data_IF_720135293070
#
_entry.id   IF_720135293070
#
_cell.length_a   1.000
_cell.length_b   1.000
_cell.length_c   1.000
_cell.angle_alpha   90.00
_cell.angle_beta   90.00
_cell.angle_gamma   90.00
#
_symmetry.space_group_name_H-M   'P 1'
#
loop_
_entity.id
_entity.type
_entity.pdbx_description
1 polymer ?
#
# COMPACT_ATOMS: atom_id res chain seq x y z
N UNK A 1 2.88 -11.14 18.02
CA UNK A 1 2.80 -11.97 16.74
C UNK A 1 3.47 -10.03 15.70
N UNK A 2 4.50 -10.08 15.13
CA UNK A 2 4.32 -8.85 14.01
C UNK A 2 4.22 -9.85 12.73
N UNK A 3 3.33 -8.69 12.04
CA UNK A 3 2.79 -9.19 10.73
C UNK A 3 3.95 -8.44 9.59
N UNK A 4 4.27 -9.37 8.33
CA UNK A 4 4.91 -9.00 7.19
C UNK A 4 3.93 -9.31 6.05
N UNK A 5 3.70 -7.98 5.55
CA UNK A 5 2.41 -7.87 4.53
C UNK A 5 3.81 -7.78 3.07
N UNK A 6 3.29 -8.52 2.18
CA UNK A 6 4.23 -8.41 1.06
C UNK A 6 3.14 -8.10 -0.45
N UNK A 7 3.77 -7.05 -1.23
CA UNK A 7 3.29 -7.06 -2.60
C UNK A 7 4.17 -7.56 -3.58
N UNK A 8 4.44 -8.46 -4.73
CA UNK A 8 5.06 -8.77 -5.66
C UNK A 8 4.91 -7.74 -7.07
N UNK A 9 6.38 -6.82 -7.09
CA UNK A 9 6.04 -5.71 -7.38
C UNK A 9 7.21 -5.91 -9.07
N UNK A 10 6.50 -4.73 -10.62
CA UNK A 10 7.93 -4.83 -11.01
C UNK A 10 9.26 -4.37 -10.94
N UNK A 11 8.72 -2.94 -9.98
CA UNK A 11 9.77 -1.89 -9.72
C UNK A 11 10.05 -1.66 -8.01
N UNK A 12 10.61 -2.59 -7.36
CA UNK A 12 10.15 -2.70 -5.72
C UNK A 12 10.97 -0.98 -5.48
N UNK A 13 11.72 -0.43 -6.09
CA UNK A 13 12.04 1.21 -5.09
C UNK A 13 11.29 1.91 -6.04
N UNK A 14 10.64 1.87 -7.00
CA UNK A 14 9.31 3.12 -6.88
C UNK A 14 8.25 2.77 -6.03
N UNK A 15 7.74 1.40 -5.79
CA UNK A 15 6.76 0.99 -5.26
C UNK A 15 7.23 1.45 -3.40
N UNK A 16 8.16 1.03 -2.97
CA UNK A 16 8.92 1.67 -1.69
C UNK A 16 8.59 3.02 -1.81
N UNK A 17 9.28 3.72 -2.75
CA UNK A 17 8.82 5.10 -2.28
C UNK A 17 7.52 5.88 -2.52
N UNK A 18 6.65 5.53 -3.55
CA UNK A 18 5.55 5.95 -3.42
C UNK A 18 4.74 5.68 -1.74
N UNK A 19 5.06 4.51 -0.99
CA UNK A 19 4.47 4.31 0.16
C UNK A 19 4.81 5.03 1.06
N UNK A 20 6.59 4.91 0.76
CA UNK A 20 6.95 5.80 2.44
C UNK A 20 7.23 7.91 2.24
N UNK A 21 6.56 8.26 0.86
CA UNK A 21 6.48 9.94 0.61
C UNK A 21 4.94 9.43 1.33
N UNK A 22 3.80 8.76 0.80
CA UNK A 22 2.35 8.97 1.66
C UNK A 22 2.10 8.91 2.97
N UNK A 23 3.25 7.83 3.41
CA UNK A 23 2.98 7.18 4.88
C UNK A 23 4.29 7.60 6.16
N UNK A 24 4.94 8.39 5.39
CA UNK A 24 5.82 8.78 6.25
C UNK A 24 6.82 7.88 7.12
N UNK A 25 6.85 6.42 6.25
CA UNK A 25 7.68 5.33 7.19
C UNK A 25 9.05 5.24 6.74
N UNK A 26 10.02 4.73 8.04
CA UNK A 26 11.27 4.65 7.68
C UNK A 26 11.05 2.89 6.84
N UNK A 27 12.12 3.48 5.64
CA UNK A 27 13.03 1.64 5.21
C UNK A 27 13.34 0.47 6.32
N UNK A 28 13.01 -0.45 5.89
CA UNK A 28 13.41 -1.66 6.76
C UNK A 28 14.58 -1.91 6.26
N UNK A 29 15.95 -1.17 6.46
CA UNK A 29 17.59 -1.12 5.96
C UNK A 29 17.98 -1.92 5.78
N UNK A 30 17.99 -3.23 7.21
CA UNK A 30 18.63 -4.22 7.54
C UNK A 30 17.70 -5.56 6.80
N UNK A 31 16.54 -5.30 5.66
CA UNK A 31 16.09 -5.95 5.13
C UNK A 31 15.93 -6.15 3.54
N UNK A 32 16.60 -4.83 3.56
CA UNK A 32 17.16 -4.58 1.53
C UNK A 32 18.06 -5.64 1.26
N UNK A 33 17.53 -5.64 0.22
CA UNK A 33 18.81 -6.94 -0.89
C UNK A 33 18.18 -6.59 -2.04
N UNK A 34 19.07 -7.07 -3.25
CA UNK A 34 18.41 -6.51 -4.76
C UNK A 34 17.07 -6.83 -5.47
N UNK A 35 16.38 -7.82 -4.20
CA UNK A 35 14.87 -8.30 -4.84
C UNK A 35 13.88 -7.76 -3.47
N UNK A 36 14.11 -6.94 -2.77
CA UNK A 36 13.19 -6.70 -1.71
C UNK A 36 13.90 -5.80 -0.79
N UNK A 37 12.76 -4.61 -0.82
CA UNK A 37 12.96 -3.31 0.07
C UNK A 37 11.41 -3.46 0.87
N UNK A 38 11.69 -2.72 1.89
CA UNK A 38 10.43 -2.93 2.66
C UNK A 38 10.70 -1.33 3.53
N UNK A 39 9.07 -0.89 4.02
CA UNK A 39 9.02 -0.10 5.21
C UNK A 39 8.45 -1.51 6.18
N UNK A 40 8.40 -0.34 7.66
CA UNK A 40 8.65 -0.89 8.87
C UNK A 40 7.97 -0.11 9.77
N UNK A 41 7.64 -0.66 10.88
CA UNK A 41 7.39 -0.06 11.72
C UNK A 41 7.63 -0.94 13.20
N UNK A 42 6.81 -0.50 14.36
CA UNK A 42 7.20 -2.25 15.48
C UNK A 42 6.18 -2.61 15.58
N UNK A 43 5.11 -2.70 15.07
CA UNK A 43 4.21 -3.36 14.80
C UNK A 43 3.93 -4.80 13.32
N UNK A 44 4.50 -3.94 12.29
CA UNK A 44 4.81 -4.52 10.94
C UNK A 44 5.70 -4.15 10.08
N UNK A 45 5.93 -4.90 8.83
CA UNK A 45 6.96 -4.63 8.01
C UNK A 45 6.36 -5.07 6.27
N UNK A 46 6.59 -3.69 5.94
CA UNK A 46 5.72 -3.39 4.26
C UNK A 46 6.56 -3.84 3.31
N UNK A 47 6.36 -5.25 2.64
CA UNK A 47 7.57 -5.43 1.88
C UNK A 47 6.88 -5.23 0.55
N UNK A 48 7.76 -5.20 -0.83
CA UNK A 48 7.75 -5.00 -1.85
C UNK A 48 9.04 -6.08 -2.37
N UNK A 49 8.33 -7.03 -3.00
CA UNK A 49 9.39 -8.13 -3.80
C UNK A 49 9.38 -8.35 -5.15
N UNK A 50 10.20 -8.29 -5.70
CA UNK A 50 11.03 -8.12 -7.09
C UNK A 50 10.47 -9.51 -7.84
N UNK A 51 10.39 -9.64 -9.07
CA UNK A 51 9.89 -10.30 -9.82
C UNK A 51 10.25 -11.50 -9.66
N UNK A 52 11.78 -11.93 -9.45
CA UNK A 52 12.81 -13.01 -8.80
C UNK A 52 11.95 -13.83 -7.98
N UNK A 53 11.15 -13.17 -7.06
CA UNK A 53 10.53 -13.71 -5.69
C UNK A 53 9.71 -14.68 -6.53
N UNK A 54 9.15 -14.66 -7.31
CA UNK A 54 7.94 -15.79 -7.95
C UNK A 54 8.52 -17.19 -8.29
N UNK A 55 9.76 -17.34 -8.49
CA UNK A 55 10.18 -18.52 -8.51
C UNK A 55 10.77 -18.64 -7.32
N UNK A 56 11.15 -18.10 -6.17
CA UNK A 56 11.52 -18.53 -5.13
C UNK A 56 10.89 -19.19 -4.27
N UNK A 57 9.32 -18.41 -4.50
CA UNK A 57 8.16 -18.62 -3.87
C UNK A 57 7.79 -20.29 -3.81
N UNK A 58 7.67 -20.79 -5.28
CA UNK A 58 7.31 -21.47 -6.22
C UNK A 58 5.91 -21.08 -6.86
N UNK A 59 5.86 -20.12 -7.12
CA UNK A 59 4.62 -19.19 -7.54
C UNK A 59 4.75 -18.87 -8.92
N UNK A 60 5.98 -18.78 -9.66
CA UNK A 60 6.13 -18.51 -11.09
C UNK A 60 4.67 -18.97 -11.88
N UNK A 61 4.01 -19.94 -11.62
CA UNK A 61 2.85 -20.25 -12.46
C UNK A 61 1.44 -19.32 -12.22
N UNK A 62 1.44 -18.32 -11.32
CA UNK A 62 0.83 -17.67 -10.81
C UNK A 62 1.01 -15.56 -11.00
N UNK A 63 2.24 -15.90 -11.54
CA UNK A 63 2.25 -13.90 -11.99
C UNK A 63 1.15 -14.26 -13.10
N UNK A 64 0.29 -12.33 -12.39
CA UNK A 64 -0.04 -12.02 -13.44
C UNK A 64 0.55 -11.81 -14.90
N UNK A 65 -0.33 -12.11 -15.91
CA UNK A 65 -0.11 -11.81 -17.13
C UNK A 65 0.17 -10.29 -17.74
N UNK A 66 0.85 -9.59 -18.68
CA UNK A 66 1.09 -8.79 -19.14
C UNK A 66 -0.44 -7.70 -18.93
N UNK A 67 0.15 -6.49 -18.72
CA UNK A 67 -0.94 -5.36 -19.00
C UNK A 67 -2.30 -5.83 -18.90
N UNK A 68 -3.07 -7.04 -18.27
CA UNK A 68 -4.01 -6.92 -17.77
C UNK A 68 -4.40 -6.42 -16.40
N UNK A 69 -5.56 -6.03 -16.00
CA UNK A 69 -5.76 -5.11 -14.79
C UNK A 69 -5.66 -7.14 -13.53
N UNK A 70 -5.30 -7.02 -12.73
CA UNK A 70 -5.40 -7.95 -11.61
C UNK A 70 -6.53 -8.20 -11.29
N UNK A 71 -6.92 -9.38 -10.88
CA UNK A 71 -8.06 -9.24 -10.09
C UNK A 71 -7.99 -8.90 -8.55
N UNK A 72 -8.95 -8.33 -7.44
CA UNK A 72 -8.42 -7.86 -6.47
C UNK A 72 -8.99 -8.94 -5.25
N UNK A 73 -8.06 -9.46 -5.08
CA UNK A 73 -8.56 -10.80 -3.91
C UNK A 73 -7.67 -10.35 -2.59
N UNK A 74 -7.49 -9.03 -2.21
CA UNK A 74 -7.16 -9.09 -1.30
C UNK A 74 -6.38 -7.79 -1.48
N UNK A 75 -6.43 -6.82 -0.08
CA UNK A 75 -5.87 -5.36 -0.08
C UNK A 75 -5.52 -5.08 1.43
N UNK A 76 -4.66 -3.92 1.47
CA UNK A 76 -4.48 -3.75 2.53
C UNK A 76 -4.79 -2.48 3.03
N UNK A 77 -5.36 -2.35 4.18
CA UNK A 77 -5.97 -0.84 5.20
C UNK A 77 -5.15 -0.67 5.81
N UNK A 78 -4.41 0.65 5.55
CA UNK A 78 -3.36 1.48 6.57
C UNK A 78 -4.39 2.99 7.78
N UNK A 79 -4.44 2.35 8.98
CA UNK A 79 -5.01 3.48 9.77
C UNK A 79 -4.65 4.42 10.39
N UNK A 80 -5.12 5.52 9.46
CA UNK A 80 -4.11 7.11 9.66
C UNK A 80 -5.07 7.70 11.09
N UNK A 81 -4.04 8.62 11.71
CA UNK A 81 -4.42 8.94 13.06
C UNK A 81 -6.13 10.12 12.69
N UNK A 82 -5.77 10.79 11.76
CA UNK A 82 -6.83 11.83 11.36
C UNK A 82 -7.50 11.98 10.24
N UNK A 83 -8.95 12.43 10.57
CA UNK A 83 -9.50 12.39 9.09
C UNK A 83 -8.39 12.99 7.97
N UNK A 84 -8.24 14.62 8.60
CA UNK A 84 -7.29 15.64 7.96
C UNK A 84 -5.64 15.08 6.96
N UNK A 85 -5.40 14.14 8.18
CA UNK A 85 -4.31 13.25 7.08
C UNK A 85 -4.88 12.34 6.17
N UNK A 86 -6.00 11.49 6.28
CA UNK A 86 -6.33 11.17 5.15
C UNK A 86 -6.44 11.73 3.97
N UNK A 87 -7.14 12.78 4.14
CA UNK A 87 -7.49 13.38 3.13
C UNK A 87 -6.04 14.45 2.34
N UNK A 88 -5.11 14.50 2.80
CA UNK A 88 -4.19 15.49 2.65
C UNK A 88 -2.93 13.94 2.05
N UNK A 89 -3.38 12.54 2.20
CA UNK A 89 -2.28 11.59 1.88
C UNK A 89 -2.92 11.46 0.65
N UNK A 90 -4.68 11.24 0.49
CA UNK A 90 -5.17 11.32 -1.14
C UNK A 90 -5.31 12.15 -1.92
N UNK A 91 -5.00 13.46 -1.35
CA UNK A 91 -5.00 14.40 -2.45
C UNK A 91 -3.33 14.37 -2.97
N UNK A 92 -2.11 13.37 -2.32
CA UNK A 92 -1.06 13.35 -3.42
C UNK A 92 -0.65 11.99 -3.87
N UNK A 93 -2.12 11.13 -3.67
CA UNK A 93 -1.78 10.31 -4.50
C UNK A 93 -1.88 10.25 -6.22
N UNK A 94 -2.03 11.04 -6.94
CA UNK A 94 -2.33 11.33 -8.47
C UNK A 94 -0.53 11.48 -8.82
N UNK A 95 0.20 12.54 -7.50
CA UNK A 95 1.51 13.52 -8.04
C UNK A 95 2.37 12.11 -7.69
N UNK A 96 1.99 11.40 -6.98
CA UNK A 96 2.86 10.02 -6.80
C UNK A 96 2.72 8.83 -7.65
N UNK A 97 1.74 8.89 -8.57
CA UNK A 97 1.74 7.85 -9.55
C UNK A 97 1.13 7.01 -9.06
N UNK A 98 -0.26 7.13 -8.23
CA UNK A 98 -1.11 6.34 -7.73
C UNK A 98 -2.26 6.71 -8.53
N UNK A 99 -3.50 6.00 -8.48
CA UNK A 99 -4.82 6.77 -8.58
C UNK A 99 -5.80 6.28 -7.31
N UNK A 100 -6.43 7.36 -7.76
CA UNK A 100 -7.58 7.82 -6.53
C UNK A 100 -9.21 6.53 -7.11
N UNK A 101 -9.88 5.48 -6.51
CA UNK A 101 -10.69 4.49 -7.10
C UNK A 101 -11.86 4.98 -6.26
N UNK A 102 -11.83 5.27 -5.04
CA UNK A 102 -13.31 6.03 -4.68
C UNK A 102 -12.22 7.09 -3.38
N UNK A 103 -13.46 8.45 -3.53
CA UNK A 103 -12.87 9.55 -3.00
C UNK A 103 -12.96 9.14 -1.59
N UNK A 104 -12.41 9.96 -0.63
CA UNK A 104 -12.99 10.09 0.61
C UNK A 104 -14.24 10.21 1.30
N UNK A 105 -14.53 9.10 2.09
CA UNK A 105 -16.41 8.88 2.27
C UNK A 105 -16.41 8.63 3.41
N UNK A 106 -17.63 8.70 4.01
CA UNK A 106 -17.65 8.31 5.43
C UNK A 106 -18.51 6.53 5.33
N UNK A 107 -17.90 5.79 6.04
CA UNK A 107 -18.29 4.42 5.97
C UNK A 107 -19.86 4.16 6.82
N UNK A 108 -21.04 3.10 6.35
CA UNK A 108 -21.81 2.72 7.40
C UNK A 108 -21.18 2.70 8.53
N UNK A 109 -19.57 2.29 9.30
CA UNK A 109 -19.58 1.99 10.47
C UNK A 109 -18.89 3.55 11.38
N UNK A 110 -18.87 4.17 10.52
CA UNK A 110 -18.56 5.64 11.31
C UNK A 110 -17.26 5.69 11.45
N UNK A 111 -16.67 5.58 9.86
CA UNK A 111 -14.78 5.40 9.44
C UNK A 111 -15.04 6.50 8.18
N UNK A 112 -13.69 7.06 8.86
CA UNK A 112 -13.27 8.00 7.30
C UNK A 112 -12.46 7.45 6.21
N UNK A 113 -13.06 7.06 5.15
CA UNK A 113 -12.35 5.77 4.18
C UNK A 113 -12.20 6.72 2.70
N UNK A 114 -11.17 6.01 1.95
CA UNK A 114 -10.73 6.00 0.65
C UNK A 114 -9.83 4.64 0.38
N UNK A 115 -10.45 4.48 -1.33
CA UNK A 115 -10.07 3.44 -1.72
C UNK A 115 -9.16 3.79 -3.35
N UNK A 116 -8.04 2.94 -3.35
CA UNK A 116 -6.47 3.61 -3.94
C UNK A 116 -5.96 2.81 -4.35
N UNK A 117 -5.17 2.80 -5.46
CA UNK A 117 -4.33 2.42 -6.38
C UNK A 117 -3.14 2.57 -6.01
N UNK A 118 -1.73 1.72 -5.90
CA UNK A 118 -0.67 2.25 -6.12
C UNK A 118 -0.01 2.11 -7.59
N UNK A 119 1.42 2.55 -7.96
CA UNK A 119 1.67 2.59 -9.49
C UNK A 119 1.77 1.31 -10.21
N UNK A 120 1.98 0.51 -9.63
CA UNK A 120 1.54 -1.24 -10.05
C UNK A 120 -0.06 -1.57 -10.12
N UNK A 121 -1.07 -1.12 -9.51
CA UNK A 121 -2.72 -1.35 -9.67
C UNK A 121 -2.48 -2.08 -8.09
N UNK A 122 -1.79 -2.50 -7.20
CA UNK A 122 -2.29 -2.80 -6.01
C UNK A 122 -3.52 -1.70 -5.17
N UNK A 123 -4.41 -2.61 -4.95
CA UNK A 123 -5.29 -1.91 -4.02
C UNK A 123 -5.16 -1.62 -2.88
N UNK A 124 -5.18 -0.61 -2.71
CA UNK A 124 -5.31 -0.61 -0.97
C UNK A 124 -6.44 0.48 -0.52
N UNK A 125 -6.41 0.30 1.10
CA UNK A 125 -7.34 1.79 1.62
C UNK A 125 -6.71 2.15 2.99
N UNK A 126 -6.84 3.53 2.25
CA UNK A 126 -6.40 4.71 3.83
C UNK A 126 -7.67 4.31 4.59
N UNK A 127 -7.94 4.68 6.19
CA UNK A 127 -9.05 4.74 6.68
C UNK A 127 -8.28 5.62 8.40
N UNK A 128 -9.40 6.08 8.80
CA UNK A 128 -9.05 6.46 10.17
C UNK A 128 -10.93 6.45 11.02
N UNK A 129 -10.32 5.97 12.61
CA UNK A 129 -11.68 5.47 13.83
C UNK A 129 -12.46 6.75 13.78
N UNK A 130 -12.48 7.66 13.19
CA UNK A 130 -13.09 9.13 13.64
C UNK A 130 -13.26 9.73 12.05
N UNK A 131 -14.41 10.25 11.96
CA UNK A 131 -15.10 11.15 10.66
C UNK A 131 -14.57 12.59 10.98
N UNK A 132 -14.56 12.98 10.03
CA UNK A 132 -14.56 14.86 9.61
C UNK A 132 -15.23 15.52 10.58
N UNK A 133 -14.55 16.44 11.50
CA UNK A 133 -14.99 17.52 12.35
C UNK A 133 -14.80 17.36 13.95
N UNK A 134 -14.14 16.42 13.97
CA UNK A 134 -14.11 15.92 15.30
C UNK A 134 -15.28 15.03 16.53
N UNK A 135 -16.29 14.54 15.68
CA UNK A 135 -17.39 13.87 16.41
C UNK A 135 -17.10 12.41 16.54
#
# INVERSE_FOLDING_TARGET
>A
MKLWFNLLCRDIEAQMRFYQALLGLPEAEASRSPIYRALETADFQFGFNAQAAYALLNLADRQPQDSTETPVVAYATLMLDTPEALDKAVAQVPALGGTVLKAPYATYYGQWQAVLCDPEGHVFRLSTLSLPGGA
#
